data_IF_097679276679
#
_entry.id   IF_097679276679
#
_cell.length_a   1.000
_cell.length_b   1.000
_cell.length_c   1.000
_cell.angle_alpha   90.00
_cell.angle_beta   90.00
_cell.angle_gamma   90.00
#
_symmetry.space_group_name_H-M   'P 1'
#
loop_
_entity.id
_entity.type
_entity.pdbx_description
1 polymer ?
#
# COMPACT_ATOMS: atom_id res chain seq x y z
N UNK A 1 18.82 -38.65 63.35
CA UNK A 1 17.75 -38.53 62.67
C UNK A 1 17.44 -37.86 62.37
N UNK A 2 17.66 -36.62 62.25
CA UNK A 2 16.94 -35.15 62.39
C UNK A 2 16.74 -34.69 60.36
N UNK A 3 17.75 -35.35 59.78
CA UNK A 3 17.84 -35.10 58.34
C UNK A 3 16.82 -35.41 57.62
N UNK A 4 16.11 -36.50 57.81
CA UNK A 4 15.09 -36.91 57.03
C UNK A 4 13.87 -36.29 56.78
N UNK A 5 13.49 -36.02 57.94
CA UNK A 5 12.37 -34.82 58.33
C UNK A 5 12.51 -33.61 57.61
N UNK A 6 13.56 -32.68 57.81
CA UNK A 6 13.89 -31.50 57.08
C UNK A 6 13.77 -31.42 55.23
N UNK A 7 14.39 -33.17 55.16
CA UNK A 7 14.44 -33.33 53.51
C UNK A 7 12.74 -33.32 52.59
N UNK A 8 11.82 -34.13 54.07
CA UNK A 8 10.66 -34.32 53.63
C UNK A 8 9.58 -32.72 53.91
N UNK A 9 9.93 -32.30 54.65
CA UNK A 9 9.28 -30.79 55.03
C UNK A 9 9.65 -29.92 53.58
N UNK A 10 10.64 -30.03 52.93
CA UNK A 10 11.30 -29.01 52.28
C UNK A 10 10.70 -29.71 51.11
N UNK A 11 10.58 -30.85 50.26
CA UNK A 11 9.60 -31.48 49.38
C UNK A 11 8.19 -31.32 49.22
N UNK A 12 7.44 -31.17 50.42
CA UNK A 12 6.17 -31.00 50.78
C UNK A 12 6.10 -29.36 50.27
N UNK A 13 6.63 -28.35 50.89
CA UNK A 13 6.92 -27.40 50.65
C UNK A 13 6.73 -26.89 48.41
N UNK A 14 7.79 -27.73 48.33
CA UNK A 14 7.77 -27.61 46.91
C UNK A 14 6.76 -27.49 46.12
N UNK A 15 6.35 -29.03 46.80
CA UNK A 15 4.97 -29.59 46.23
C UNK A 15 3.93 -28.46 46.20
N UNK A 16 3.47 -28.18 47.39
CA UNK A 16 2.48 -27.01 47.65
C UNK A 16 2.83 -25.59 47.05
N UNK A 17 4.01 -25.19 46.72
CA UNK A 17 4.23 -24.36 45.63
C UNK A 17 3.45 -24.67 44.30
N UNK A 18 4.36 -25.66 44.06
CA UNK A 18 3.86 -26.16 42.58
C UNK A 18 2.63 -26.39 42.32
N UNK A 19 1.95 -26.89 43.74
CA UNK A 19 0.49 -26.75 43.14
C UNK A 19 -0.30 -26.17 43.48
N UNK A 20 -0.18 -24.95 44.01
CA UNK A 20 -0.37 -22.99 43.93
C UNK A 20 -0.28 -22.44 42.43
N UNK A 21 0.33 -23.22 41.79
CA UNK A 21 1.29 -22.01 40.76
C UNK A 21 0.03 -22.83 39.74
N UNK A 22 -0.13 -24.31 39.86
CA UNK A 22 -1.39 -24.97 38.84
C UNK A 22 -2.91 -24.25 39.14
N UNK A 23 -3.13 -24.27 40.39
CA UNK A 23 -4.35 -23.76 40.64
C UNK A 23 -4.31 -22.12 40.16
N UNK A 24 -3.60 -21.26 40.61
CA UNK A 24 -3.25 -19.96 39.92
C UNK A 24 -3.71 -19.70 38.71
N UNK A 25 -3.04 -20.93 37.57
CA UNK A 25 -3.22 -20.44 36.16
C UNK A 25 -4.36 -21.22 35.61
N UNK A 26 -5.00 -21.84 36.06
CA UNK A 26 -6.36 -22.15 35.99
C UNK A 26 -7.51 -20.65 36.10
N UNK A 27 -7.01 -20.60 36.76
CA UNK A 27 -7.59 -18.09 36.53
C UNK A 27 -7.09 -17.28 35.83
N UNK A 28 -5.61 -17.69 35.27
CA UNK A 28 -5.17 -16.97 34.25
C UNK A 28 -6.22 -17.66 32.61
N UNK A 29 -7.93 -17.81 32.94
CA UNK A 29 -8.53 -17.85 31.28
C UNK A 29 -7.79 -16.87 30.62
N UNK A 30 -7.02 -17.43 29.32
CA UNK A 30 -6.39 -16.77 28.65
C UNK A 30 -7.42 -15.72 27.97
N UNK A 31 -7.08 -14.47 28.20
CA UNK A 31 -7.99 -13.42 28.28
C UNK A 31 -7.42 -12.98 26.27
N UNK A 32 -7.59 -14.26 25.80
CA UNK A 32 -7.45 -13.71 24.13
C UNK A 32 -9.17 -13.00 23.26
N UNK A 33 -8.74 -11.73 23.53
CA UNK A 33 -9.51 -11.16 22.63
C UNK A 33 -10.02 -11.60 21.38
N UNK A 34 -10.75 -12.15 20.74
CA UNK A 34 -11.35 -12.53 19.91
C UNK A 34 -11.06 -11.55 18.68
N UNK A 35 -9.70 -11.84 17.93
CA UNK A 35 -9.16 -11.12 17.15
C UNK A 35 -9.99 -11.06 15.95
N UNK A 36 -11.38 -10.07 16.17
CA UNK A 36 -12.18 -9.82 15.22
C UNK A 36 -12.40 -8.28 14.66
N UNK A 37 -12.85 -8.08 14.02
CA UNK A 37 -13.40 -6.52 14.00
C UNK A 37 -13.65 -5.88 15.10
N UNK A 38 -12.62 -5.18 16.21
CA UNK A 38 -13.46 -4.18 17.00
C UNK A 38 -14.44 -3.51 16.68
N UNK A 39 -15.65 -2.91 17.15
CA UNK A 39 -16.95 -2.20 17.44
C UNK A 39 -16.56 -1.23 16.42
N UNK A 40 -15.10 -0.69 16.69
CA UNK A 40 -14.26 0.88 16.24
C UNK A 40 -13.49 0.58 15.30
N UNK A 41 -13.40 -0.65 14.19
CA UNK A 41 -12.74 -0.50 13.08
C UNK A 41 -13.25 0.32 12.10
N UNK A 42 -14.43 0.30 12.29
CA UNK A 42 -15.16 1.60 11.55
C UNK A 42 -14.76 2.99 11.49
N UNK A 43 -14.77 3.15 12.73
CA UNK A 43 -14.10 4.68 13.35
C UNK A 43 -12.42 4.63 13.40
N UNK A 44 -12.18 3.46 12.77
CA UNK A 44 -10.56 3.49 12.39
C UNK A 44 -10.03 3.72 11.07
N UNK A 45 -11.47 3.35 10.55
CA UNK A 45 -11.19 3.37 8.34
C UNK A 45 -11.60 5.13 8.26
N UNK A 46 -13.01 5.68 9.27
CA UNK A 46 -13.30 7.02 9.51
C UNK A 46 -12.26 7.93 9.45
N UNK A 47 -11.52 7.52 9.91
CA UNK A 47 -9.96 8.77 10.25
C UNK A 47 -9.00 8.71 9.65
N UNK A 48 -8.80 8.04 8.35
CA UNK A 48 -7.81 8.06 7.56
C UNK A 48 -7.93 7.98 5.67
N UNK A 49 -9.34 8.17 5.43
CA UNK A 49 -9.78 8.69 4.16
C UNK A 49 -10.30 10.10 4.18
N UNK A 50 -8.97 11.01 5.06
CA UNK A 50 -9.01 12.08 4.29
C UNK A 50 -8.08 12.61 3.14
N UNK A 51 -8.88 13.38 2.51
CA UNK A 51 -8.56 13.76 0.97
C UNK A 51 -7.50 14.49 1.53
N UNK A 52 -6.01 13.98 0.67
CA UNK A 52 -4.71 14.81 0.74
C UNK A 52 -5.13 15.50 0.27
N UNK A 53 -5.43 17.17 0.40
CA UNK A 53 -5.52 18.10 -0.11
C UNK A 53 -3.45 18.11 0.06
N UNK A 54 -2.93 18.47 -1.58
CA UNK A 54 -1.72 18.24 -1.30
C UNK A 54 -1.43 19.56 -1.41
N UNK A 55 -1.11 20.28 -0.01
CA UNK A 55 -0.27 21.64 0.40
C UNK A 55 0.96 21.22 -0.13
N UNK A 56 1.48 21.70 -1.06
CA UNK A 56 2.93 22.14 -2.29
C UNK A 56 3.98 22.53 -0.54
N UNK A 57 4.45 21.45 -0.37
CA UNK A 57 6.28 21.83 -0.39
C UNK A 57 6.61 22.03 -0.74
N UNK A 58 6.97 23.42 -1.15
CA UNK A 58 8.81 24.01 -2.16
C UNK A 58 9.75 22.16 -1.51
N UNK A 59 10.80 22.78 -2.47
CA UNK A 59 11.98 21.46 -2.45
C UNK A 59 12.15 20.86 -1.37
N UNK A 60 12.25 19.42 -2.35
CA UNK A 60 13.45 18.78 -2.31
C UNK A 60 13.55 16.92 -2.57
N UNK A 61 14.10 16.61 -3.78
CA UNK A 61 14.36 15.14 -3.44
C UNK A 61 13.92 13.95 -3.51
N UNK A 62 14.12 13.29 -4.86
CA UNK A 62 14.55 12.13 -4.81
C UNK A 62 13.24 10.49 -4.96
N UNK A 63 12.61 10.62 -5.96
CA UNK A 63 11.63 9.18 -5.97
C UNK A 63 10.87 8.47 -7.16
N UNK A 64 11.54 8.90 -8.62
CA UNK A 64 11.21 8.92 -9.64
C UNK A 64 10.65 7.45 -9.89
N UNK A 65 9.64 7.63 -9.68
CA UNK A 65 8.50 6.43 -10.78
C UNK A 65 7.08 6.16 -10.92
N UNK A 66 6.26 6.60 -9.61
CA UNK A 66 4.95 6.87 -9.08
C UNK A 66 3.71 7.82 -9.78
N UNK A 67 4.80 8.96 -8.97
CA UNK A 67 3.86 10.45 -8.65
C UNK A 67 3.35 11.07 -10.28
N UNK A 68 4.29 11.16 -11.17
CA UNK A 68 3.83 11.61 -12.50
C UNK A 68 2.80 10.65 -12.93
N UNK A 69 2.49 9.46 -12.97
CA UNK A 69 1.34 8.89 -13.56
C UNK A 69 -0.06 9.06 -13.08
N UNK A 70 0.15 9.20 -11.33
CA UNK A 70 -1.37 9.80 -11.00
C UNK A 70 -1.75 10.70 -11.59
N UNK A 71 -0.36 12.20 -11.62
CA UNK A 71 -1.11 13.47 -12.12
C UNK A 71 -1.64 13.39 -13.69
N UNK A 72 -1.35 12.32 -14.43
CA UNK A 72 -1.98 12.24 -15.91
C UNK A 72 -3.22 12.03 -15.67
N UNK A 73 -3.30 10.94 -15.14
CA UNK A 73 -4.94 10.16 -14.66
C UNK A 73 -5.90 11.14 -13.98
N UNK A 74 -5.32 12.45 -13.19
CA UNK A 74 -6.28 13.57 -12.65
C UNK A 74 -6.96 14.45 -14.02
N UNK A 75 -5.90 14.37 -14.87
CA UNK A 75 -6.16 15.59 -16.09
C UNK A 75 -7.05 14.60 -16.95
N UNK A 76 -7.03 13.58 -17.02
CA UNK A 76 -7.55 12.37 -17.73
C UNK A 76 -9.13 12.46 -17.36
N UNK A 77 -9.48 12.23 -16.30
CA UNK A 77 -10.66 12.02 -15.48
C UNK A 77 -11.45 13.89 -15.49
N UNK A 78 -10.59 14.59 -15.73
CA UNK A 78 -11.19 15.96 -15.58
C UNK A 78 -11.40 16.63 -17.41
N UNK A 79 -10.96 15.75 -18.26
CA UNK A 79 -11.54 15.68 -19.71
C UNK A 79 -12.78 15.24 -20.13
N UNK A 80 -12.72 13.92 -19.37
CA UNK A 80 -13.45 12.64 -19.65
C UNK A 80 -14.91 13.09 -19.59
N UNK A 81 -15.93 14.08 -19.60
CA UNK A 81 -16.92 14.53 -19.81
C UNK A 81 -17.53 14.18 -21.05
N UNK A 82 -16.71 13.31 -21.64
CA UNK A 82 -17.55 12.63 -23.13
C UNK A 82 -16.21 11.62 -23.69
N UNK A 83 -16.89 11.09 -24.53
CA UNK A 83 -16.48 9.37 -24.51
C UNK A 83 -15.45 9.30 -26.29
N UNK A 84 -15.31 11.08 -26.45
CA UNK A 84 -14.66 10.89 -27.60
C UNK A 84 -14.21 12.78 -28.21
N UNK A 85 -12.71 13.12 -27.62
CA UNK A 85 -11.87 13.45 -28.49
C UNK A 85 -11.28 14.25 -29.70
N UNK A 86 -11.36 15.19 -29.83
CA UNK A 86 -11.40 15.89 -31.05
C UNK A 86 -10.07 15.37 -31.83
N UNK A 87 -8.57 15.46 -32.88
CA UNK A 87 -7.91 15.77 -33.09
C UNK A 87 -7.25 17.34 -32.55
N UNK A 88 -7.35 18.10 -32.92
CA UNK A 88 -7.18 19.40 -32.53
C UNK A 88 -7.06 19.00 -31.20
N UNK A 89 -8.37 19.00 -30.37
CA UNK A 89 -7.77 19.09 -28.71
C UNK A 89 -7.16 18.25 -28.33
N UNK A 90 -6.56 16.65 -29.05
CA UNK A 90 -5.62 16.10 -28.54
C UNK A 90 -4.54 16.55 -28.51
N UNK A 91 -3.97 17.21 -30.24
CA UNK A 91 -2.94 17.80 -29.94
C UNK A 91 -2.43 19.33 -29.44
N UNK A 92 -3.61 20.10 -28.94
CA UNK A 92 -3.66 21.14 -28.20
C UNK A 92 -3.70 20.35 -26.84
N UNK A 93 -4.00 19.41 -26.03
CA UNK A 93 -3.39 18.71 -25.02
C UNK A 93 -1.87 18.11 -24.89
N UNK A 94 -1.36 17.58 -25.90
CA UNK A 94 -0.10 17.28 -26.02
C UNK A 94 0.81 18.64 -26.31
N UNK A 95 0.25 19.52 -26.76
CA UNK A 95 1.26 20.55 -26.56
C UNK A 95 1.32 21.85 -25.35
N UNK A 96 0.29 21.67 -24.42
CA UNK A 96 0.19 21.94 -22.90
C UNK A 96 0.73 20.85 -21.83
N UNK A 97 0.85 19.40 -22.31
CA UNK A 97 1.47 18.72 -20.82
C UNK A 97 2.75 17.79 -21.86
N UNK A 98 4.13 18.56 -22.30
CA UNK A 98 5.00 17.99 -23.00
C UNK A 98 4.97 16.20 -22.07
N UNK A 99 4.98 16.10 -21.10
CA UNK A 99 5.15 14.64 -20.30
C UNK A 99 4.39 14.05 -21.02
N UNK A 100 3.03 13.99 -20.72
CA UNK A 100 2.29 13.30 -21.15
C UNK A 100 2.74 13.14 -22.61
N UNK A 101 2.55 13.34 -23.90
CA UNK A 101 3.25 13.65 -24.84
C UNK A 101 4.33 12.18 -24.83
N UNK A 102 5.54 12.96 -24.20
CA UNK A 102 6.29 11.82 -23.71
C UNK A 102 6.11 10.25 -23.32
N UNK A 103 5.17 10.16 -22.20
CA UNK A 103 4.49 9.09 -21.64
C UNK A 103 3.59 8.63 -23.20
N UNK A 104 3.20 9.16 -23.52
CA UNK A 104 2.08 8.35 -24.70
C UNK A 104 3.38 8.32 -26.41
N UNK A 105 4.18 8.33 -25.86
CA UNK A 105 5.21 8.59 -27.33
C UNK A 105 5.75 6.94 -26.72
N UNK A 106 6.48 7.06 -25.31
CA UNK A 106 7.15 5.47 -24.61
C UNK A 106 6.35 4.36 -24.65
N UNK A 107 5.37 4.59 -24.25
CA UNK A 107 3.83 3.85 -24.17
C UNK A 107 3.25 2.94 -25.43
N UNK A 108 3.54 4.23 -26.64
CA UNK A 108 2.50 3.56 -28.02
C UNK A 108 3.35 3.35 -28.91
N UNK A 109 4.69 4.26 -28.98
CA UNK A 109 5.75 4.40 -30.19
C UNK A 109 7.04 3.32 -29.58
N UNK A 110 7.45 3.82 -28.92
CA UNK A 110 8.54 2.81 -28.14
C UNK A 110 8.09 1.58 -27.47
N UNK A 111 8.37 0.65 -29.07
CA UNK A 111 7.60 -0.53 -28.14
C UNK A 111 8.71 -1.63 -27.30
N UNK A 112 10.21 -1.67 -27.73
CA UNK A 112 11.18 -2.22 -27.32
C UNK A 112 11.61 -1.41 -25.67
N UNK A 113 10.81 -0.38 -25.81
CA UNK A 113 11.37 -0.01 -24.01
C UNK A 113 12.70 0.88 -24.40
N UNK A 114 13.19 1.04 -25.22
CA UNK A 114 15.18 1.74 -25.15
C UNK A 114 15.05 3.21 -24.98
N UNK A 115 13.83 4.23 -24.76
CA UNK A 115 13.68 5.42 -24.95
C UNK A 115 14.67 6.23 -26.18
N UNK A 116 14.30 5.37 -27.35
CA UNK A 116 14.61 5.70 -28.71
C UNK A 116 13.87 5.25 -30.04
N UNK A 117 13.17 6.13 -30.88
CA UNK A 117 11.75 5.64 -31.16
C UNK A 117 12.80 5.42 -33.02
N UNK A 118 12.74 4.16 -33.39
CA UNK A 118 13.58 3.75 -34.50
C UNK A 118 12.10 3.71 -35.81
N UNK A 119 12.68 3.59 -36.70
CA UNK A 119 11.98 4.26 -37.75
C UNK A 119 10.98 2.97 -38.60
N UNK A 120 10.87 1.95 -37.92
CA UNK A 120 10.35 0.73 -37.89
C UNK A 120 9.12 0.67 -37.15
N UNK A 121 9.70 1.88 -36.08
CA UNK A 121 8.40 1.31 -34.71
C UNK A 121 7.37 2.97 -35.15
N UNK A 122 7.75 4.16 -35.80
CA UNK A 122 7.30 5.02 -36.16
C UNK A 122 6.44 4.94 -37.21
N UNK A 123 6.82 3.95 -38.36
CA UNK A 123 5.97 3.88 -39.32
C UNK A 123 5.08 2.62 -39.31
N UNK A 124 5.01 1.64 -38.42
CA UNK A 124 4.62 0.66 -38.07
C UNK A 124 3.04 0.78 -39.08
N UNK A 125 2.99 -0.27 -39.90
CA UNK A 125 2.00 -0.08 -40.98
C UNK A 125 0.80 -0.95 -39.26
N UNK A 126 -0.58 0.03 -39.50
CA UNK A 126 -1.53 -0.67 -38.31
C UNK A 126 -1.90 -1.65 -38.85
N UNK A 127 -2.00 -3.29 -38.33
CA UNK A 127 -2.44 -4.26 -38.80
C UNK A 127 -3.69 -4.12 -38.04
N UNK A 128 -4.77 -3.79 -39.21
CA UNK A 128 -6.21 -4.55 -39.65
C UNK A 128 -6.53 -5.34 -39.55
N UNK A 129 -7.27 -6.54 -38.48
CA UNK A 129 -7.32 -7.65 -38.70
C UNK A 129 -8.77 -7.91 -38.97
#
# INVERSE_FOLDING_TARGET
MCRSSLTFQVGVVLIAICLLDVVVSEDRRINRQKRGFRMNSASRVAHGYGKRGYQLPSSSSSGESQDQLESYTGLLEELSDGPLMTVNEFTQLMTGHPNLARALVKKFVDINGDDVISTEELFRPVMTK
#
